data_IF_731977608973
#
_entry.id   IF_731977608973
#
_cell.length_a   1.000
_cell.length_b   1.000
_cell.length_c   1.000
_cell.angle_alpha   90.00
_cell.angle_beta   90.00
_cell.angle_gamma   90.00
#
_symmetry.space_group_name_H-M   'P 1'
#
loop_
_entity.id
_entity.type
_entity.pdbx_description
1 polymer ?
#
# COMPACT_ATOMS: atom_id res chain seq x y z
N UNK A 1 -53.04 7.99 -24.04
CA UNK A 1 -51.99 8.22 -24.02
C UNK A 1 -51.06 7.44 -23.92
N UNK A 2 -50.42 7.27 -25.32
CA UNK A 2 -49.67 7.97 -26.70
C UNK A 2 -48.13 8.35 -25.95
N UNK A 3 -47.27 6.71 -26.53
CA UNK A 3 -46.01 7.11 -26.42
C UNK A 3 -45.39 8.22 -27.23
N UNK A 4 -44.28 8.41 -27.06
CA UNK A 4 -42.83 7.65 -28.24
C UNK A 4 -42.23 7.64 -27.15
N UNK A 5 -40.77 6.33 -26.98
CA UNK A 5 -39.67 6.45 -27.65
C UNK A 5 -38.88 7.19 -28.21
N UNK A 6 -36.99 7.02 -27.73
CA UNK A 6 -36.56 7.64 -28.34
C UNK A 6 -35.22 6.39 -28.55
N UNK A 7 -34.75 6.60 -29.86
CA UNK A 7 -34.07 5.76 -30.60
C UNK A 7 -32.47 5.99 -30.75
N UNK A 8 -31.44 5.34 -30.27
CA UNK A 8 -30.33 5.34 -31.42
C UNK A 8 -29.46 6.56 -31.53
N UNK A 9 -27.99 5.80 -30.91
CA UNK A 9 -26.45 6.57 -31.89
C UNK A 9 -25.67 5.63 -31.69
N UNK A 10 -25.30 4.79 -32.78
CA UNK A 10 -24.06 4.37 -33.24
C UNK A 10 -23.49 5.23 -33.76
N UNK A 11 -21.93 5.12 -33.72
CA UNK A 11 -21.24 5.83 -34.58
C UNK A 11 -19.59 5.19 -34.68
N UNK A 12 -18.28 5.76 -35.63
CA UNK A 12 -18.13 4.81 -35.86
C UNK A 12 -16.32 4.63 -35.59
N UNK A 13 -15.86 3.08 -36.26
CA UNK A 13 -14.27 2.74 -36.39
C UNK A 13 -13.83 3.63 -37.57
N UNK A 14 -12.40 4.48 -37.13
CA UNK A 14 -11.45 5.21 -38.34
C UNK A 14 -10.50 4.90 -38.09
N UNK A 15 -9.69 3.90 -38.62
CA UNK A 15 -8.76 4.02 -39.87
C UNK A 15 -7.19 4.17 -39.59
N UNK A 16 -6.83 3.04 -40.32
CA UNK A 16 -5.19 2.79 -40.07
C UNK A 16 -4.89 3.81 -40.60
N UNK A 17 -3.17 4.40 -40.58
CA UNK A 17 -2.22 4.90 -41.01
C UNK A 17 -1.27 4.24 -41.18
N UNK A 18 -0.46 4.05 -41.93
CA UNK A 18 0.93 3.56 -42.32
C UNK A 18 1.75 4.64 -42.56
N UNK A 19 2.20 4.69 -42.34
CA UNK A 19 4.18 5.46 -42.47
C UNK A 19 5.19 4.05 -42.59
N UNK A 20 6.11 4.49 -44.23
CA UNK A 20 7.10 3.93 -44.42
C UNK A 20 8.04 4.66 -44.84
N UNK A 21 9.49 4.27 -44.85
CA UNK A 21 10.20 4.49 -45.20
C UNK A 21 11.17 6.10 -44.52
N UNK A 22 12.27 5.94 -43.85
CA UNK A 22 13.99 6.16 -44.87
C UNK A 22 14.84 5.30 -43.51
N UNK A 23 15.27 4.69 -43.65
CA UNK A 23 16.98 4.65 -42.74
C UNK A 23 18.20 5.48 -42.73
N UNK A 24 18.42 5.37 -41.91
CA UNK A 24 20.08 5.68 -42.06
C UNK A 24 20.61 4.27 -41.18
N UNK A 25 21.76 3.89 -42.27
CA UNK A 25 23.61 3.24 -41.94
C UNK A 25 23.45 2.72 -40.57
N UNK A 26 23.45 1.54 -40.61
CA UNK A 26 24.04 0.47 -39.51
C UNK A 26 25.50 0.87 -38.66
N UNK A 27 25.76 1.42 -37.51
CA UNK A 27 27.17 1.60 -37.00
C UNK A 27 27.83 0.34 -36.85
N UNK A 28 28.99 0.03 -37.42
CA UNK A 28 30.16 -0.64 -37.45
C UNK A 28 30.76 -1.35 -36.10
N UNK A 29 30.36 -2.80 -36.03
CA UNK A 29 30.40 -3.19 -35.05
C UNK A 29 32.30 -3.61 -34.00
N UNK A 30 32.54 -3.17 -33.03
CA UNK A 30 34.13 -3.33 -33.04
C UNK A 30 34.33 -5.05 -32.79
N UNK A 31 34.87 -5.29 -33.19
CA UNK A 31 35.55 -6.28 -33.55
C UNK A 31 36.60 -6.66 -31.41
N UNK A 32 35.94 -7.35 -31.06
CA UNK A 32 36.66 -7.69 -30.00
C UNK A 32 37.78 -9.16 -30.17
N UNK A 33 38.66 -8.78 -30.19
CA UNK A 33 39.97 -10.31 -29.91
C UNK A 33 40.26 -10.34 -28.80
N UNK A 34 40.10 -11.66 -27.80
CA UNK A 34 40.50 -11.83 -26.55
C UNK A 34 41.76 -12.09 -26.97
N UNK A 35 42.92 -11.54 -25.80
CA UNK A 35 43.82 -11.72 -25.75
C UNK A 35 44.49 -12.13 -23.98
N UNK A 36 45.23 -13.04 -23.54
CA UNK A 36 44.69 -13.41 -22.05
C UNK A 36 45.15 -12.89 -20.84
N UNK A 37 45.77 -11.50 -21.12
CA UNK A 37 45.88 -10.62 -20.09
C UNK A 37 45.94 -9.07 -20.35
N UNK A 38 44.37 -9.05 -20.35
CA UNK A 38 43.59 -7.81 -19.95
C UNK A 38 43.05 -7.31 -21.54
N UNK A 39 42.26 -6.52 -21.49
CA UNK A 39 41.25 -6.05 -22.17
C UNK A 39 41.80 -4.42 -22.96
N UNK A 40 42.31 -4.70 -23.84
CA UNK A 40 42.67 -3.88 -25.35
C UNK A 40 41.34 -2.95 -25.87
N UNK A 41 41.63 -1.66 -25.96
CA UNK A 41 39.84 -1.20 -26.34
C UNK A 41 40.42 -0.55 -27.51
N UNK A 42 40.52 -0.81 -28.65
CA UNK A 42 40.88 0.21 -29.91
C UNK A 42 39.51 1.33 -30.91
N UNK A 43 40.15 2.45 -30.26
CA UNK A 43 38.84 3.28 -31.13
C UNK A 43 39.47 3.69 -31.94
N UNK A 44 38.57 3.92 -33.12
CA UNK A 44 39.16 4.49 -34.38
C UNK A 44 38.66 5.56 -34.40
N UNK A 45 39.27 6.96 -34.94
CA UNK A 45 38.41 8.05 -35.48
C UNK A 45 37.87 8.61 -36.80
N UNK A 46 37.01 8.77 -37.31
CA UNK A 46 36.96 9.07 -38.48
C UNK A 46 37.40 9.81 -39.44
N UNK A 47 38.68 10.36 -39.08
CA UNK A 47 39.93 10.89 -39.59
C UNK A 47 41.13 10.01 -39.96
N UNK A 48 40.95 8.39 -39.47
CA UNK A 48 41.80 7.21 -39.46
C UNK A 48 42.77 7.56 -38.92
N UNK A 49 42.98 8.06 -37.17
CA UNK A 49 43.89 7.59 -36.58
C UNK A 49 42.99 6.70 -35.67
N UNK A 50 44.06 6.00 -34.20
CA UNK A 50 43.60 5.77 -33.34
C UNK A 50 44.37 5.63 -32.37
N UNK A 51 43.31 5.63 -31.01
CA UNK A 51 44.40 5.91 -30.18
C UNK A 51 43.83 4.62 -29.41
N UNK A 52 45.17 3.88 -28.48
CA UNK A 52 45.04 2.82 -27.67
C UNK A 52 45.26 3.09 -26.48
N UNK A 53 44.40 3.03 -25.26
CA UNK A 53 43.77 2.73 -24.33
C UNK A 53 43.97 1.59 -23.45
N UNK A 54 45.16 1.14 -22.91
CA UNK A 54 45.62 0.14 -22.07
C UNK A 54 44.81 -0.23 -20.41
N UNK A 55 44.09 -0.35 -19.76
CA UNK A 55 43.67 -0.63 -18.66
C UNK A 55 44.67 -1.82 -17.73
N UNK A 56 45.59 -1.15 -16.90
CA UNK A 56 46.15 -1.80 -16.16
C UNK A 56 45.71 -2.10 -14.78
N UNK A 57 45.18 -3.67 -14.47
CA UNK A 57 44.56 -3.80 -13.34
C UNK A 57 45.11 -3.37 -12.42
N UNK A 58 44.98 -2.43 -11.01
CA UNK A 58 45.93 -2.03 -9.87
C UNK A 58 45.26 -2.78 -9.36
N UNK A 59 46.31 -3.58 -8.14
CA UNK A 59 46.09 -4.60 -6.99
C UNK A 59 46.25 -3.76 -5.83
N UNK A 60 44.80 -3.63 -4.81
CA UNK A 60 44.77 -3.24 -3.73
C UNK A 60 45.98 -3.43 -2.48
N UNK A 61 46.92 -2.53 -2.85
CA UNK A 61 47.89 -2.32 -1.35
C UNK A 61 46.88 -1.24 -0.32
N UNK A 62 46.68 -2.21 0.80
CA UNK A 62 46.35 -1.33 2.54
C UNK A 62 46.99 -0.21 2.53
N UNK A 63 46.42 1.16 2.72
CA UNK A 63 47.06 2.45 3.74
C UNK A 63 46.15 2.99 4.27
N UNK A 64 46.10 3.00 5.46
CA UNK A 64 45.11 3.92 6.28
C UNK A 64 45.30 5.50 5.82
N UNK A 65 44.68 6.56 5.52
CA UNK A 65 44.76 7.75 6.18
C UNK A 65 43.60 8.35 5.24
N UNK A 66 42.89 9.34 6.50
CA UNK A 66 41.62 10.11 6.63
C UNK A 66 41.80 11.08 5.21
N UNK A 67 40.38 11.53 4.92
CA UNK A 67 39.62 13.31 4.86
C UNK A 67 40.17 13.70 3.81
N UNK A 68 39.37 13.76 2.87
CA UNK A 68 38.36 14.99 2.42
C UNK A 68 37.61 14.94 1.24
N UNK A 69 36.39 15.27 1.09
CA UNK A 69 35.16 15.44 0.21
C UNK A 69 35.00 17.23 0.19
N UNK A 70 34.79 18.00 -1.34
CA UNK A 70 33.55 17.35 -2.20
C UNK A 70 33.44 17.75 -3.81
N UNK A 71 32.27 17.41 -4.47
CA UNK A 71 31.55 18.11 -4.85
C UNK A 71 32.07 17.86 -6.82
N UNK A 72 30.99 17.31 -7.15
CA UNK A 72 30.85 16.59 -8.92
C UNK A 72 29.80 15.58 -9.15
N UNK A 73 28.58 16.04 -9.00
CA UNK A 73 27.69 15.59 -9.79
C UNK A 73 27.48 14.54 -10.38
N UNK A 74 26.61 13.32 -9.33
CA UNK A 74 26.02 12.12 -10.39
C UNK A 74 24.68 11.65 -9.90
N UNK A 75 23.93 11.57 -10.91
CA UNK A 75 22.77 11.36 -10.38
C UNK A 75 22.86 9.36 -9.89
N UNK A 76 22.42 9.48 -8.65
CA UNK A 76 22.75 8.13 -7.92
C UNK A 76 21.07 7.75 -8.63
N UNK A 77 20.61 6.42 -9.10
CA UNK A 77 20.47 5.55 -9.36
C UNK A 77 20.30 4.76 -8.12
N UNK A 78 19.78 4.79 -7.04
CA UNK A 78 19.57 3.84 -6.08
C UNK A 78 19.90 2.44 -6.08
N UNK A 79 21.12 2.22 -6.16
CA UNK A 79 21.92 0.56 -6.25
C UNK A 79 21.14 0.18 -5.82
N UNK A 80 20.53 -0.77 -5.98
CA UNK A 80 19.75 -1.69 -5.78
C UNK A 80 20.47 -2.67 -4.89
N UNK A 81 21.36 -2.78 -3.62
CA UNK A 81 22.12 -3.26 -2.99
C UNK A 81 22.15 -4.72 -3.25
N UNK A 82 22.70 -5.66 -3.87
CA UNK A 82 23.05 -6.90 -4.22
C UNK A 82 22.75 -7.72 -2.49
N UNK A 83 21.42 -8.22 -2.04
CA UNK A 83 22.20 -8.64 -0.68
C UNK A 83 22.62 -9.58 -0.83
N UNK A 84 24.22 -9.88 -0.78
CA UNK A 84 25.35 -10.92 -0.69
C UNK A 84 24.87 -11.33 0.42
N UNK A 85 24.24 -12.57 0.62
CA UNK A 85 24.50 -13.70 1.52
C UNK A 85 24.17 -13.59 3.25
N UNK A 86 23.97 -12.18 3.09
CA UNK A 86 23.28 -12.06 5.07
C UNK A 86 21.99 -12.89 5.29
N UNK A 87 22.47 -14.01 5.76
CA UNK A 87 21.44 -15.22 6.85
C UNK A 87 20.82 -14.19 6.81
N UNK A 88 19.42 -14.48 7.12
CA UNK A 88 18.67 -13.49 7.83
C UNK A 88 18.71 -13.75 9.28
N UNK A 89 18.94 -12.45 10.03
CA UNK A 89 19.06 -12.23 11.20
C UNK A 89 18.15 -13.19 11.93
N UNK A 90 17.85 -13.84 12.85
CA UNK A 90 16.79 -14.91 13.60
C UNK A 90 15.84 -14.05 14.14
N UNK A 91 15.96 -12.56 14.51
CA UNK A 91 15.09 -11.59 14.48
C UNK A 91 13.95 -11.80 13.06
N UNK A 92 14.48 -11.32 11.95
CA UNK A 92 13.79 -11.55 11.33
C UNK A 92 12.67 -12.17 10.19
N UNK A 93 13.04 -13.56 10.51
CA UNK A 93 12.48 -14.59 10.47
C UNK A 93 11.56 -14.69 12.28
N UNK A 94 11.67 -14.81 12.82
CA UNK A 94 10.90 -14.52 13.75
C UNK A 94 9.54 -13.29 13.84
N UNK A 95 9.82 -12.13 13.40
CA UNK A 95 8.95 -11.34 13.15
C UNK A 95 8.06 -11.99 11.64
N UNK A 96 8.91 -12.38 10.56
CA UNK A 96 8.13 -13.22 8.93
C UNK A 96 7.05 -14.12 9.88
N UNK A 97 7.19 -14.90 11.16
CA UNK A 97 6.27 -15.83 11.71
C UNK A 97 5.28 -15.04 12.12
N UNK A 98 5.88 -14.21 13.21
CA UNK A 98 4.33 -13.36 13.79
C UNK A 98 3.32 -12.60 13.20
N UNK A 99 4.27 -12.54 11.54
CA UNK A 99 2.76 -11.73 10.73
C UNK A 99 2.35 -12.68 10.34
N UNK A 100 2.99 -13.77 9.77
CA UNK A 100 2.13 -15.24 9.04
C UNK A 100 0.75 -15.35 10.42
N UNK A 101 1.18 -15.52 11.64
CA UNK A 101 0.57 -16.30 12.80
C UNK A 101 -0.84 -15.48 12.73
N UNK A 102 -0.83 -13.61 12.37
CA UNK A 102 -1.64 -12.93 12.59
C UNK A 102 -2.26 -12.48 12.01
N UNK A 103 -2.33 -13.16 10.28
CA UNK A 103 -2.83 -13.06 9.36
C UNK A 103 -3.94 -14.43 9.11
N UNK A 104 -3.46 -15.58 10.29
CA UNK A 104 -4.12 -16.43 10.17
C UNK A 104 -5.53 -16.38 10.92
N UNK A 105 -4.95 -15.56 12.31
CA UNK A 105 -5.81 -15.28 13.30
C UNK A 105 -6.51 -14.48 12.61
N UNK A 106 -6.61 -13.69 11.91
CA UNK A 106 -7.10 -12.16 11.11
C UNK A 106 -8.47 -13.40 10.53
N UNK A 107 -7.83 -14.40 9.51
CA UNK A 107 -8.42 -14.99 8.36
C UNK A 107 -9.45 -15.67 9.34
N UNK A 108 -9.10 -16.25 10.42
CA UNK A 108 -9.96 -17.26 10.77
C UNK A 108 -11.56 -16.30 11.54
N UNK A 109 -11.18 -15.08 12.48
CA UNK A 109 -12.14 -14.19 12.88
C UNK A 109 -12.88 -13.97 11.46
N UNK A 110 -12.30 -13.42 10.58
CA UNK A 110 -13.26 -13.06 9.51
C UNK A 110 -14.27 -14.14 9.15
N UNK A 111 -13.38 -15.41 9.00
CA UNK A 111 -14.41 -16.81 8.55
C UNK A 111 -15.52 -17.30 10.12
N UNK A 112 -15.17 -16.84 11.31
CA UNK A 112 -16.35 -17.56 12.19
C UNK A 112 -17.28 -16.01 11.86
N UNK A 113 -16.89 -14.63 11.72
CA UNK A 113 -18.11 -13.90 11.39
C UNK A 113 -19.05 -14.38 10.34
N UNK A 114 -18.72 -14.68 9.44
CA UNK A 114 -19.07 -15.35 8.13
C UNK A 114 -19.66 -16.44 8.14
N UNK A 115 -19.52 -17.28 8.81
CA UNK A 115 -20.20 -18.40 9.38
C UNK A 115 -21.77 -18.01 10.62
N UNK A 116 -21.36 -17.16 11.36
CA UNK A 116 -22.39 -16.33 12.28
C UNK A 116 -23.51 -15.53 11.34
N UNK A 117 -22.89 -14.37 10.23
CA UNK A 117 -23.65 -14.11 9.02
C UNK A 117 -24.82 -14.75 8.13
N UNK A 118 -23.91 -15.78 8.04
CA UNK A 118 -24.66 -17.09 7.12
C UNK A 118 -25.74 -17.87 7.88
N UNK A 119 -25.41 -18.18 8.98
CA UNK A 119 -26.38 -18.77 10.38
C UNK A 119 -27.51 -17.69 10.38
N UNK A 120 -27.35 -16.64 10.15
CA UNK A 120 -28.36 -15.47 10.78
C UNK A 120 -29.45 -15.73 9.56
N UNK A 121 -28.81 -15.03 8.65
CA UNK A 121 -29.10 -14.79 7.17
C UNK A 121 -30.42 -16.41 7.11
N UNK A 122 -29.60 -17.55 6.66
CA UNK A 122 -30.66 -18.92 6.79
C UNK A 122 -31.22 -19.05 7.86
N UNK A 123 -31.58 -18.67 8.96
CA UNK A 123 -32.37 -18.91 9.92
C UNK A 123 -33.78 -17.75 9.53
N UNK A 124 -33.49 -16.37 9.22
CA UNK A 124 -34.01 -15.53 8.06
C UNK A 124 -34.87 -15.92 7.50
N UNK A 125 -34.46 -16.80 6.53
CA UNK A 125 -34.73 -17.10 5.44
C UNK A 125 -35.91 -18.16 5.57
N UNK A 126 -35.79 -19.09 6.93
CA UNK A 126 -36.45 -20.00 7.02
C UNK A 126 -38.12 -19.50 8.06
N UNK A 127 -37.90 -18.76 8.51
CA UNK A 127 -38.62 -18.07 9.89
C UNK A 127 -39.63 -16.51 8.84
N UNK A 128 -39.12 -16.04 7.87
CA UNK A 128 -39.27 -14.62 7.37
C UNK A 128 -40.87 -14.91 7.41
N UNK A 129 -41.61 -16.29 7.10
CA UNK A 129 -42.71 -16.39 6.51
C UNK A 129 -43.81 -16.42 7.61
N UNK A 130 -43.34 -16.85 9.20
CA UNK A 130 -43.86 -17.00 10.08
C UNK A 130 -44.75 -15.53 11.00
N UNK A 131 -46.14 -16.10 11.14
CA UNK A 131 -46.56 -14.47 11.68
C UNK A 131 -46.12 -14.31 12.74
N UNK A 132 -45.70 -13.22 12.67
CA UNK A 132 -45.04 -12.17 14.01
C UNK A 132 -43.61 -12.34 14.06
N UNK A 133 -42.74 -13.27 13.31
CA UNK A 133 -40.88 -13.65 13.47
C UNK A 133 -40.55 -12.55 13.49
N UNK A 134 -40.87 -11.44 12.14
CA UNK A 134 -40.06 -10.48 11.70
C UNK A 134 -41.12 -8.91 11.67
N UNK A 135 -40.47 -7.71 11.69
CA UNK A 135 -41.52 -6.98 11.55
C UNK A 135 -41.56 -6.83 10.20
N UNK A 136 -42.99 -6.11 9.95
CA UNK A 136 -43.05 -6.24 8.43
C UNK A 136 -42.23 -5.65 7.24
N UNK A 137 -41.24 -4.64 7.40
CA UNK A 137 -40.04 -4.84 6.60
C UNK A 137 -38.79 -4.61 7.18
N UNK A 138 -38.36 -5.69 7.64
CA UNK A 138 -36.77 -6.01 8.30
C UNK A 138 -35.61 -5.61 7.66
N UNK A 139 -34.59 -4.69 8.25
CA UNK A 139 -33.81 -3.93 7.62
C UNK A 139 -32.44 -4.65 7.52
N UNK A 140 -32.66 -4.97 6.53
CA UNK A 140 -31.36 -6.30 6.38
C UNK A 140 -29.48 -5.74 6.04
N UNK A 141 -29.84 -4.35 5.74
CA UNK A 141 -28.88 -3.92 5.19
C UNK A 141 -27.62 -3.89 6.01
N UNK A 142 -27.52 -3.76 7.18
CA UNK A 142 -26.33 -4.33 8.03
C UNK A 142 -25.78 -5.41 8.15
N UNK A 143 -26.48 -6.85 7.76
CA UNK A 143 -26.04 -8.14 7.75
C UNK A 143 -25.29 -8.33 6.82
N UNK A 144 -25.93 -7.76 5.51
CA UNK A 144 -24.88 -8.10 4.30
C UNK A 144 -23.98 -7.25 3.99
N UNK A 145 -24.15 -5.85 4.48
CA UNK A 145 -22.75 -5.15 4.79
C UNK A 145 -21.70 -5.84 5.24
N UNK A 146 -21.80 -6.60 6.65
CA UNK A 146 -21.12 -6.95 7.13
C UNK A 146 -20.51 -8.30 6.54
N UNK A 147 -20.90 -9.45 5.98
CA UNK A 147 -21.14 -10.16 5.18
C UNK A 147 -20.27 -9.80 4.34
N UNK A 148 -19.84 -9.02 3.15
CA UNK A 148 -19.44 -8.61 2.07
C UNK A 148 -17.89 -7.99 2.61
N UNK A 149 -17.56 -7.28 3.86
CA UNK A 149 -17.13 -6.73 4.03
C UNK A 149 -16.05 -8.04 4.91
N UNK A 150 -16.29 -8.53 5.78
CA UNK A 150 -15.45 -10.24 5.53
C UNK A 150 -15.24 -10.76 4.89
N UNK A 151 -16.17 -11.07 3.70
CA UNK A 151 -15.61 -12.06 2.51
C UNK A 151 -14.38 -11.33 1.79
N UNK A 152 -14.33 -9.91 1.59
CA UNK A 152 -12.80 -9.13 1.18
C UNK A 152 -12.15 -9.20 1.90
N UNK A 153 -12.20 -8.96 3.19
CA UNK A 153 -11.29 -9.49 4.51
C UNK A 153 -10.65 -10.51 4.25
N UNK A 154 -10.93 -11.37 4.32
CA UNK A 154 -10.35 -12.90 4.01
C UNK A 154 -9.83 -13.11 2.92
N UNK A 155 -10.33 -12.58 1.57
CA UNK A 155 -9.54 -12.64 0.27
C UNK A 155 -7.89 -11.53 0.31
N UNK A 156 -8.07 -10.55 1.17
CA UNK A 156 -7.13 -9.69 1.49
C UNK A 156 -6.10 -10.35 2.16
N UNK A 157 -6.77 -10.82 3.43
CA UNK A 157 -5.60 -11.78 4.51
C UNK A 157 -5.11 -13.05 3.21
N UNK A 158 -5.87 -13.68 2.42
CA UNK A 158 -5.45 -15.23 1.47
C UNK A 158 -4.60 -14.66 0.86
N UNK A 159 -4.74 -13.02 0.04
CA UNK A 159 -3.62 -12.30 -0.75
C UNK A 159 -2.51 -12.43 -0.01
N UNK A 160 -2.14 -11.59 1.24
CA UNK A 160 -1.00 -11.29 1.90
C UNK A 160 -0.47 -12.20 3.05
N UNK A 161 -1.00 -13.42 3.07
CA UNK A 161 -0.29 -14.45 3.65
C UNK A 161 0.45 -15.18 2.48
N UNK A 162 -0.33 -15.90 0.80
CA UNK A 162 -0.03 -15.99 -0.60
C UNK A 162 1.61 -15.13 -0.92
N UNK A 163 1.17 -13.67 -0.75
CA UNK A 163 2.59 -13.04 -0.89
C UNK A 163 3.45 -13.50 0.17
N UNK A 164 3.50 -13.65 1.38
CA UNK A 164 4.47 -13.71 2.44
C UNK A 164 5.06 -15.10 2.07
N UNK A 165 4.17 -16.14 2.17
CA UNK A 165 4.59 -17.36 1.74
C UNK A 165 5.51 -17.86 0.49
N UNK A 166 5.20 -17.03 -0.53
CA UNK A 166 5.93 -17.20 -1.49
C UNK A 166 7.06 -16.21 -1.90
N UNK A 167 7.14 -15.36 -0.73
CA UNK A 167 8.08 -14.29 -1.44
C UNK A 167 9.12 -14.71 -1.08
N UNK A 168 10.19 -15.51 -1.52
CA UNK A 168 11.14 -15.48 -1.33
C UNK A 168 12.01 -16.35 -2.90
N UNK A 169 11.18 -16.86 -3.51
CA UNK A 169 11.63 -17.85 -4.69
C UNK A 169 11.83 -16.52 -6.10
N UNK A 170 10.38 -15.83 -6.14
CA UNK A 170 10.03 -15.10 -6.98
C UNK A 170 10.16 -13.46 -7.01
N UNK A 171 10.54 -13.02 -5.95
CA UNK A 171 10.84 -11.81 -5.43
C UNK A 171 11.97 -11.03 -5.61
N UNK A 172 13.16 -11.68 -6.70
CA UNK A 172 14.43 -11.04 -7.01
C UNK A 172 13.74 -9.52 -8.01
N UNK A 173 12.75 -9.86 -8.72
CA UNK A 173 12.43 -9.09 -10.03
C UNK A 173 10.54 -8.44 -9.52
N UNK A 174 9.75 -8.61 -8.29
CA UNK A 174 8.56 -8.02 -8.26
C UNK A 174 8.80 -7.53 -6.51
N UNK A 175 9.77 -7.40 -6.33
CA UNK A 175 10.03 -6.93 -4.75
C UNK A 175 8.80 -5.47 -4.18
N UNK A 176 9.40 -4.68 -4.79
CA UNK A 176 8.84 -3.56 -4.97
C UNK A 176 7.39 -3.29 -5.31
N UNK A 177 6.54 -4.15 -5.99
CA UNK A 177 5.59 -4.42 -6.45
C UNK A 177 4.46 -4.94 -5.32
N UNK A 178 5.56 -6.01 -4.83
CA UNK A 178 4.75 -6.49 -3.60
C UNK A 178 4.23 -5.51 -2.19
N UNK A 179 5.78 -5.14 -1.99
CA UNK A 179 5.89 -4.32 -0.69
C UNK A 179 4.53 -3.06 -1.27
N UNK A 180 4.51 -2.20 -2.20
CA UNK A 180 3.03 -1.66 -2.78
C UNK A 180 2.03 -2.11 -2.18
N UNK A 181 1.66 -3.43 -2.74
CA UNK A 181 0.33 -4.30 -2.83
C UNK A 181 -0.08 -4.12 -1.57
N UNK A 182 1.01 -4.56 -0.68
CA UNK A 182 1.13 -4.67 0.76
C UNK A 182 0.53 -3.95 1.46
N UNK A 183 1.22 -2.66 1.24
CA UNK A 183 0.40 -1.52 2.19
C UNK A 183 -0.86 -1.32 1.41
N UNK A 184 -1.24 -0.76 0.37
CA UNK A 184 -2.18 -0.47 0.02
C UNK A 184 -3.37 -1.58 0.07
N UNK A 185 -3.40 -2.62 0.53
CA UNK A 185 -4.34 -3.96 0.96
C UNK A 185 -4.17 -3.92 2.08
N UNK A 186 -3.49 -3.58 3.16
CA UNK A 186 -3.22 -3.48 4.61
C UNK A 186 -4.23 -2.50 4.73
N UNK A 187 -4.37 -0.84 4.20
CA UNK A 187 -4.94 0.24 4.75
C UNK A 187 -6.51 -0.21 4.43
N UNK A 188 -6.62 -0.50 3.38
CA UNK A 188 -8.30 -0.90 2.65
C UNK A 188 -8.86 -1.70 3.77
N UNK A 189 -8.08 -3.27 4.04
CA UNK A 189 -8.82 -4.02 5.05
C UNK A 189 -8.66 -3.22 6.70
N UNK A 190 -7.95 -2.21 7.31
CA UNK A 190 -8.02 -1.77 7.72
C UNK A 190 -9.35 -0.80 7.94
N UNK A 191 -9.73 0.03 6.84
CA UNK A 191 -11.09 0.96 6.67
C UNK A 191 -12.26 0.11 6.69
N UNK A 192 -12.54 -1.28 6.32
CA UNK A 192 -13.49 -1.78 5.33
C UNK A 192 -14.00 -2.04 6.98
N UNK A 193 -13.56 -2.82 7.83
CA UNK A 193 -13.98 -3.36 9.40
C UNK A 193 -14.31 -1.77 10.27
N UNK A 194 -14.00 -0.90 9.80
CA UNK A 194 -14.36 0.29 10.65
C UNK A 194 -15.08 0.87 10.31
N UNK A 195 -15.87 0.69 8.94
CA UNK A 195 -16.97 1.55 8.26
C UNK A 195 -17.98 0.29 8.62
N UNK A 196 -17.64 -0.48 8.64
CA UNK A 196 -18.40 -1.59 8.91
C UNK A 196 -19.25 -1.84 10.40
N UNK A 197 -18.68 -1.44 11.65
CA UNK A 197 -18.41 -1.32 12.99
C UNK A 197 -19.51 -0.06 12.75
N UNK A 198 -19.09 1.22 12.31
CA UNK A 198 -19.54 2.29 12.28
C UNK A 198 -21.10 2.20 11.93
N UNK A 199 -21.44 1.37 10.68
CA UNK A 199 -22.97 1.48 9.96
C UNK A 199 -23.80 0.60 11.29
N UNK A 200 -23.10 -0.76 11.31
CA UNK A 200 -24.27 -1.18 12.51
C UNK A 200 -24.33 -0.38 13.93
N UNK A 201 -23.38 0.60 14.46
CA UNK A 201 -23.95 1.53 15.17
C UNK A 201 -24.76 2.20 14.98
N UNK A 202 -24.86 3.09 13.86
CA UNK A 202 -25.77 3.29 13.37
C UNK A 202 -27.14 3.17 12.90
N UNK A 203 -27.20 2.11 12.35
CA UNK A 203 -28.09 1.20 11.82
C UNK A 203 -29.69 1.29 13.36
N UNK A 204 -28.46 0.59 14.54
CA UNK A 204 -29.01 0.23 16.01
C UNK A 204 -29.77 1.38 16.52
N UNK A 205 -29.50 3.01 16.08
CA UNK A 205 -29.52 3.86 16.64
C UNK A 205 -30.69 4.55 16.02
N UNK A 206 -31.01 4.46 14.56
CA UNK A 206 -31.96 5.51 13.74
C UNK A 206 -32.99 4.74 13.23
N UNK A 207 -32.95 2.66 13.65
CA UNK A 207 -34.06 1.77 13.02
C UNK A 207 -35.04 1.55 14.44
N UNK A 208 -34.81 2.02 15.11
CA UNK A 208 -36.18 1.99 16.30
C UNK A 208 -35.98 0.52 16.47
N UNK A 209 -34.82 -0.39 16.76
CA UNK A 209 -34.34 -1.73 16.80
C UNK A 209 -35.53 -2.43 15.77
N UNK A 210 -35.69 -2.05 14.77
CA UNK A 210 -36.42 -2.49 13.25
C UNK A 210 -35.62 -3.56 12.65
N UNK A 211 -34.18 -3.38 12.60
CA UNK A 211 -33.07 -4.06 11.94
C UNK A 211 -33.10 -5.51 12.53
N UNK A 212 -32.35 -6.91 12.07
CA UNK A 212 -32.94 -7.59 12.49
C UNK A 212 -31.54 -8.06 13.57
N UNK A 213 -31.25 -7.51 14.25
CA UNK A 213 -30.55 -8.01 15.31
C UNK A 213 -31.23 -7.18 16.31
N UNK A 214 -31.48 -5.78 16.67
CA UNK A 214 -32.75 -4.92 17.05
C UNK A 214 -33.91 -6.11 17.26
N UNK A 215 -34.61 -6.39 16.96
CA UNK A 215 -35.70 -7.40 15.79
C UNK A 215 -35.91 -8.71 17.15
N UNK A 216 -34.45 -9.40 17.02
CA UNK A 216 -34.37 -10.85 17.53
C UNK A 216 -33.84 -10.41 18.69
N UNK A 217 -33.57 -9.29 19.43
CA UNK A 217 -33.24 -9.37 20.67
C UNK A 217 -34.72 -8.73 21.47
N UNK A 218 -35.84 -8.79 20.60
CA UNK A 218 -36.58 -7.91 21.52
C UNK A 218 -37.91 -8.86 21.64
N UNK A 219 -37.76 -9.83 22.68
CA UNK A 219 -38.72 -10.72 22.97
C UNK A 219 -40.01 -10.66 22.89
N UNK A 220 -41.14 -9.50 22.46
CA UNK A 220 -42.51 -9.49 23.02
C UNK A 220 -43.22 -9.37 21.26
N UNK A 221 -42.05 -10.11 20.27
CA UNK A 221 -42.69 -10.18 18.98
C UNK A 221 -43.61 -11.44 18.49
N UNK A 222 -42.84 -12.51 18.79
CA UNK A 222 -42.89 -14.02 18.21
C UNK A 222 -44.37 -14.61 18.99
N UNK A 223 -45.00 -14.98 18.38
CA UNK A 223 -46.76 -15.93 18.40
C UNK A 223 -46.35 -16.58 18.49
N UNK A 224 -45.28 -17.88 18.38
CA UNK A 224 -44.21 -18.86 18.69
C UNK A 224 -43.63 -19.70 19.49
N UNK A 225 -43.32 -20.37 20.23
CA UNK A 225 -42.06 -20.78 20.95
C UNK A 225 -41.12 -21.15 19.93
N UNK A 226 -41.32 -21.96 18.79
CA UNK A 226 -40.33 -21.81 17.75
C UNK A 226 -39.37 -21.08 17.27
N UNK A 227 -40.44 -19.83 16.88
CA UNK A 227 -39.61 -18.36 16.68
C UNK A 227 -38.68 -17.78 17.69
N UNK A 228 -39.19 -17.87 18.83
CA UNK A 228 -38.90 -17.10 20.12
C UNK A 228 -37.29 -18.02 20.40
N UNK A 229 -37.31 -19.32 19.86
CA UNK A 229 -36.14 -19.75 20.29
C UNK A 229 -35.23 -19.20 19.45
N UNK A 230 -35.61 -19.48 18.29
CA UNK A 230 -34.43 -18.92 16.83
C UNK A 230 -33.91 -17.25 17.12
N UNK A 231 -34.98 -16.47 17.34
CA UNK A 231 -34.97 -15.24 17.73
C UNK A 231 -33.75 -14.82 19.43
N UNK A 232 -33.76 -15.55 19.75
CA UNK A 232 -32.93 -15.97 21.06
C UNK A 232 -31.27 -16.61 20.52
N UNK A 233 -31.62 -17.40 20.03
CA UNK A 233 -30.29 -17.89 19.05
C UNK A 233 -29.56 -16.78 18.38
N UNK A 234 -29.97 -16.14 17.81
CA UNK A 234 -29.75 -14.90 17.15
C UNK A 234 -29.26 -14.23 17.57
N UNK A 235 -30.11 -13.16 18.84
CA UNK A 235 -29.35 -12.39 19.86
C UNK A 235 -28.17 -12.84 19.79
N UNK A 236 -28.32 -13.88 21.30
CA UNK A 236 -26.80 -13.83 21.24
C UNK A 236 -25.83 -14.48 20.67
N UNK A 237 -25.98 -14.97 19.47
CA UNK A 237 -24.59 -15.49 18.54
C UNK A 237 -24.04 -13.80 18.05
N UNK A 238 -25.23 -13.04 17.66
CA UNK A 238 -24.81 -11.40 17.55
C UNK A 238 -24.30 -10.60 18.03
N UNK A 239 -25.02 -10.72 19.51
CA UNK A 239 -24.14 -10.33 20.56
C UNK A 239 -22.80 -10.53 20.55
N UNK A 240 -22.15 -12.07 20.51
CA UNK A 240 -20.84 -12.62 20.36
C UNK A 240 -20.22 -11.92 19.21
N UNK A 241 -21.10 -11.63 17.80
CA UNK A 241 -20.32 -11.31 16.66
C UNK A 241 -19.95 -9.91 16.68
N UNK A 242 -20.56 -9.07 17.31
CA UNK A 242 -20.03 -7.57 17.38
C UNK A 242 -18.55 -7.15 18.22
N UNK A 243 -18.08 -7.78 19.05
CA UNK A 243 -16.95 -7.64 20.03
C UNK A 243 -16.10 -8.21 19.19
N UNK A 244 -16.19 -9.50 18.29
CA UNK A 244 -15.26 -10.09 17.47
C UNK A 244 -14.87 -8.97 16.18
N UNK A 245 -15.70 -8.87 16.02
CA UNK A 245 -15.45 -7.50 14.56
C UNK A 245 -14.77 -6.18 15.35
N UNK A 246 -15.09 -5.75 16.01
CA UNK A 246 -14.24 -4.98 17.03
C UNK A 246 -13.02 -5.06 17.04
N UNK A 247 -12.49 -6.77 17.56
CA UNK A 247 -11.46 -6.81 18.11
C UNK A 247 -10.23 -7.00 16.19
N UNK A 248 -11.44 -7.25 15.74
CA UNK A 248 -10.93 -7.66 14.45
C UNK A 248 -10.03 -6.17 13.91
N UNK A 249 -10.78 -4.92 13.99
CA UNK A 249 -10.67 -3.97 13.79
C UNK A 249 -9.21 -2.95 14.64
N UNK A 250 -8.71 -3.82 15.79
CA UNK A 250 -7.57 -3.70 16.58
C UNK A 250 -6.27 -4.14 16.02
N UNK A 251 -6.58 -5.57 15.47
CA UNK A 251 -5.57 -6.40 15.15
C UNK A 251 -5.46 -5.61 13.35
N UNK A 252 -6.27 -5.41 12.84
CA UNK A 252 -5.84 -4.74 11.44
C UNK A 252 -4.86 -3.36 11.88
N UNK A 253 -5.43 -2.52 12.78
CA UNK A 253 -5.27 -1.43 12.78
C UNK A 253 -3.50 -1.88 13.21
N UNK A 254 -3.51 -2.57 13.93
CA UNK A 254 -1.39 -2.63 14.37
C UNK A 254 -0.97 -3.25 13.61
N UNK A 255 -1.49 -4.09 12.54
CA UNK A 255 -0.63 -4.42 11.03
C UNK A 255 -0.15 -3.35 10.65
N UNK A 256 -0.91 -2.22 10.41
CA UNK A 256 -0.68 -1.58 9.26
C UNK A 256 -0.03 0.41 10.45
N UNK A 257 0.18 0.56 11.81
CA UNK A 257 0.50 1.48 12.01
C UNK A 257 2.09 1.06 12.62
N UNK A 258 1.94 -0.61 13.59
CA UNK A 258 3.69 -1.05 13.22
C UNK A 258 4.58 -0.83 11.91
N UNK A 259 4.26 -0.95 10.66
CA UNK A 259 5.02 -0.41 9.38
C UNK A 259 4.87 1.06 9.17
N UNK A 260 3.92 1.34 9.36
CA UNK A 260 4.04 2.98 9.32
C UNK A 260 4.78 3.36 10.02
N UNK A 261 4.70 3.52 10.95
CA UNK A 261 5.98 4.09 12.56
C UNK A 261 6.97 3.52 11.91
N UNK A 262 7.45 2.25 11.63
CA UNK A 262 8.65 2.22 11.24
C UNK A 262 9.23 2.86 9.81
N UNK A 263 8.51 2.95 8.80
CA UNK A 263 8.95 3.74 7.68
C UNK A 263 9.10 5.05 7.94
N UNK A 264 7.90 5.56 9.21
CA UNK A 264 7.71 6.87 9.76
C UNK A 264 9.08 7.46 10.38
N UNK A 265 9.66 6.43 10.88
CA UNK A 265 11.02 6.61 11.80
C UNK A 265 12.06 6.70 11.15
N UNK A 266 12.34 5.90 9.79
CA UNK A 266 13.27 5.67 9.08
C UNK A 266 13.35 7.08 8.71
N UNK A 267 12.25 7.84 8.00
CA UNK A 267 12.59 8.89 6.78
C UNK A 267 12.82 10.02 7.85
N UNK A 268 12.44 9.97 9.53
CA UNK A 268 12.72 10.77 10.10
C UNK A 268 14.62 10.97 10.53
N UNK A 269 14.60 9.31 10.70
CA UNK A 269 16.42 9.42 10.77
C UNK A 269 17.40 9.75 9.64
N UNK A 270 16.48 9.38 8.25
CA UNK A 270 17.03 10.35 7.31
C UNK A 270 17.14 11.52 6.93
N UNK A 271 16.10 12.09 7.38
CA UNK A 271 15.72 13.61 7.38
C UNK A 271 16.90 14.16 8.21
N UNK A 272 17.23 13.91 9.64
CA UNK A 272 18.10 14.24 10.37
C UNK A 272 19.31 13.95 10.05
N UNK A 273 19.57 13.07 9.22
CA UNK A 273 21.13 12.70 8.77
C UNK A 273 21.45 13.90 7.78
N UNK A 274 20.52 14.31 6.80
CA UNK A 274 20.77 15.16 5.58
C UNK A 274 21.37 16.56 6.56
N UNK A 275 21.59 16.57 7.74
CA UNK A 275 21.48 18.63 7.81
C UNK A 275 20.49 19.11 7.74
N UNK A 276 20.76 20.41 8.20
CA UNK A 276 19.69 21.66 7.45
C UNK A 276 20.56 21.98 6.00
N UNK A 277 19.96 21.44 4.61
CA UNK A 277 20.02 21.98 3.29
C UNK A 277 20.34 23.50 3.31
N UNK A 278 21.85 22.80 2.72
CA UNK A 278 22.07 24.68 2.08
C UNK A 278 21.36 25.48 1.53
N UNK A 279 20.54 25.59 1.27
CA UNK A 279 18.93 26.35 1.01
C UNK A 279 18.45 27.17 1.89
N UNK A 280 19.32 26.63 3.40
CA UNK A 280 18.85 27.89 4.25
C UNK A 280 19.69 28.63 5.12
N UNK A 281 21.15 28.16 4.56
CA UNK A 281 22.30 28.87 4.77
C UNK A 281 22.83 30.13 3.77
N UNK A 282 22.26 29.46 2.36
CA UNK A 282 22.03 30.69 0.95
C UNK A 282 21.00 31.46 1.08
N UNK A 283 19.68 31.44 1.64
CA UNK A 283 19.25 32.38 2.49
C UNK A 283 18.98 33.34 3.10
N UNK A 284 19.99 32.44 4.33
CA UNK A 284 20.73 33.86 5.06
C UNK A 284 21.46 34.56 5.13
N UNK A 285 22.55 34.03 4.20
CA UNK A 285 23.95 34.76 3.26
C UNK A 285 22.88 35.91 1.92
N UNK A 286 22.05 35.61 1.46
CA UNK A 286 21.26 36.85 0.83
C UNK A 286 20.78 37.93 1.74
N UNK A 287 19.89 37.71 2.64
CA UNK A 287 19.87 38.35 3.93
C UNK A 287 20.87 39.48 4.39
N UNK A 288 21.45 38.73 4.74
CA UNK A 288 22.85 39.68 5.31
C UNK A 288 23.16 40.51 4.19
N UNK A 289 23.62 40.21 3.58
CA UNK A 289 24.19 41.13 2.19
C UNK A 289 23.07 42.42 1.86
N UNK A 290 21.78 41.96 1.28
CA UNK A 290 21.00 43.30 1.49
C UNK A 290 20.85 43.96 2.17
N UNK A 291 20.77 43.36 3.79
CA UNK A 291 21.08 44.39 4.66
C UNK A 291 22.69 45.27 4.97
N UNK A 292 23.54 44.79 4.86
CA UNK A 292 24.54 45.25 4.49
C UNK A 292 24.41 46.32 2.94
N UNK A 293 24.28 46.57 2.21
CA UNK A 293 23.98 47.24 1.11
C UNK A 293 23.46 48.48 1.81
N UNK A 294 22.22 48.37 2.34
CA UNK A 294 21.42 49.29 2.67
C UNK A 294 22.14 50.36 3.64
N UNK A 295 22.92 50.00 4.39
CA UNK A 295 23.70 50.70 5.60
C UNK A 295 25.09 51.45 4.88
N UNK A 296 25.63 50.94 3.64
CA UNK A 296 26.54 51.68 2.88
C UNK A 296 25.89 52.62 1.72
N UNK A 297 24.77 52.56 1.50
CA UNK A 297 23.65 53.97 1.20
C UNK A 297 23.49 54.63 1.60
N UNK A 298 22.94 54.61 3.36
CA UNK A 298 22.79 55.50 3.69
C UNK A 298 24.24 56.48 4.61
N UNK A 299 25.49 56.28 4.84
CA UNK A 299 26.38 56.66 4.99
C UNK A 299 26.89 57.76 3.84
N UNK A 300 26.76 56.86 2.76
CA UNK A 300 27.31 58.24 1.81
C UNK A 300 26.21 59.35 1.32
N UNK A 301 24.90 59.40 1.53
CA UNK A 301 24.12 60.82 1.70
C UNK A 301 24.35 61.19 3.19
N UNK A 302 25.14 61.01 3.90
CA UNK A 302 25.63 62.00 5.01
C UNK A 302 26.63 62.85 4.73
N UNK A 303 27.54 61.85 3.71
CA UNK A 303 29.00 62.90 3.68
C UNK A 303 28.63 64.31 2.52
N UNK A 304 27.52 64.16 1.94
CA UNK A 304 27.52 65.31 0.51
C UNK A 304 26.71 66.46 1.64
N UNK A 305 26.28 66.81 2.36
CA UNK A 305 26.00 68.26 3.27
C UNK A 305 26.91 69.23 3.82
#
# INVERSE_FOLDING_TARGET
MASPEEKMASKPSAVSASTEITSPTSPTIPVVSPTDIGWKITIKNADGTSNEVTLEPKSPERTDTMRSIPLGENVDHEKVQDPTEKKPTKLLLKLKIYLIIQYILNAILAVVIIVIMALTLAQYNSTKNAPGAWPPNPVLSPTFIMLIISCVNVLMDAINLLVQCCGVRVLRTVATIVTKVRTVTGVVAAIMPAVAVGIFKFANVNTNNTDLWGASCNNGNATSEHVANVQSTICNTNTVAYPLQVLQVWFQLFCVIVPLYGKWRATKEAAAARGPSNTDAEEVKLNINDEAGNLIDESRQFSGM
#
